data_IF_488882793728
#
_entry.id   IF_488882793728
#
_cell.length_a   1.000
_cell.length_b   1.000
_cell.length_c   1.000
_cell.angle_alpha   90.00
_cell.angle_beta   90.00
_cell.angle_gamma   90.00
#
_symmetry.space_group_name_H-M   'P 1'
#
loop_
_entity.id
_entity.type
_entity.pdbx_description
1 polymer ?
#
# COMPACT_ATOMS: atom_id res chain seq x y z
N UNK A 1 -7.08 6.87 -22.77
CA UNK A 1 -5.85 6.34 -21.99
C UNK A 1 -4.18 6.47 -21.94
N UNK A 2 -3.36 6.73 -21.48
CA UNK A 2 -2.13 6.90 -21.35
C UNK A 2 -1.55 5.58 -22.14
N UNK A 3 -0.32 5.50 -22.65
CA UNK A 3 0.34 4.47 -23.75
C UNK A 3 1.48 4.77 -22.69
N UNK A 4 1.83 3.45 -22.46
CA UNK A 4 3.57 3.88 -21.77
C UNK A 4 3.92 2.44 -22.11
N UNK A 5 5.65 2.38 -23.03
CA UNK A 5 6.19 1.60 -23.75
C UNK A 5 7.24 1.25 -22.51
N UNK A 6 7.71 0.13 -22.13
CA UNK A 6 8.96 -0.32 -21.33
C UNK A 6 9.55 -1.51 -21.67
N UNK A 7 11.23 -1.49 -22.39
CA UNK A 7 11.56 -2.19 -22.54
C UNK A 7 12.38 -2.92 -21.39
N UNK A 8 12.39 -4.52 -21.21
CA UNK A 8 12.59 -5.00 -20.34
C UNK A 8 13.62 -6.05 -20.88
N UNK A 9 14.43 -6.45 -20.48
CA UNK A 9 15.46 -7.67 -20.73
C UNK A 9 14.73 -8.34 -20.04
N UNK A 10 15.04 -9.56 -21.17
CA UNK A 10 14.40 -11.30 -21.49
C UNK A 10 14.71 -11.95 -19.96
N UNK A 11 15.44 -12.30 -19.20
CA UNK A 11 15.60 -12.69 -17.89
C UNK A 11 14.31 -11.94 -16.81
N UNK A 12 14.48 -10.46 -16.68
CA UNK A 12 13.42 -9.80 -16.32
C UNK A 12 11.73 -10.19 -17.12
N UNK A 13 11.51 -10.66 -18.25
CA UNK A 13 10.42 -10.81 -18.69
C UNK A 13 10.21 -12.37 -18.60
N UNK A 14 10.94 -12.98 -18.20
CA UNK A 14 10.24 -14.58 -18.15
C UNK A 14 10.12 -14.52 -16.73
N UNK A 15 10.14 -13.75 -15.60
CA UNK A 15 9.87 -14.02 -14.10
C UNK A 15 8.98 -13.34 -13.82
N UNK A 16 8.67 -12.28 -14.76
CA UNK A 16 7.04 -11.57 -15.14
C UNK A 16 5.91 -12.51 -15.64
N UNK A 17 6.18 -13.13 -16.60
CA UNK A 17 5.86 -14.36 -17.18
C UNK A 17 5.47 -15.33 -16.27
N UNK A 18 6.10 -15.73 -15.45
CA UNK A 18 6.35 -17.17 -14.97
C UNK A 18 5.13 -16.98 -13.61
N UNK A 19 5.00 -15.65 -13.12
CA UNK A 19 4.11 -14.68 -11.72
C UNK A 19 3.27 -14.63 -12.44
N UNK A 20 3.18 -14.03 -14.14
CA UNK A 20 1.43 -13.93 -14.52
C UNK A 20 0.71 -15.19 -14.16
N UNK A 21 1.50 -16.43 -15.12
CA UNK A 21 0.51 -17.53 -14.63
C UNK A 21 -0.14 -17.76 -13.55
N UNK A 22 1.15 -17.71 -12.18
CA UNK A 22 0.34 -17.98 -10.90
C UNK A 22 -0.47 -17.46 -10.63
N UNK A 23 -0.91 -15.75 -11.02
CA UNK A 23 -1.46 -14.92 -10.48
C UNK A 23 -3.03 -15.21 -11.56
N UNK A 24 -2.58 -15.94 -13.17
CA UNK A 24 -3.77 -16.20 -13.88
C UNK A 24 -4.28 -14.94 -14.88
N UNK A 25 -3.18 -14.07 -14.71
CA UNK A 25 -2.93 -12.80 -15.62
C UNK A 25 -2.54 -12.97 -16.63
N UNK A 26 -2.53 -12.04 -17.46
CA UNK A 26 -1.45 -11.44 -18.65
C UNK A 26 -0.27 -10.95 -18.35
N UNK A 27 0.60 -10.91 -18.95
CA UNK A 27 2.06 -10.73 -19.16
C UNK A 27 1.65 -9.05 -18.59
N UNK A 28 0.57 -7.99 -19.91
CA UNK A 28 0.75 -7.12 -19.57
C UNK A 28 -0.55 -6.45 -18.63
N UNK A 29 -1.35 -7.40 -17.82
CA UNK A 29 -2.33 -7.02 -17.08
C UNK A 29 -1.12 -7.28 -15.63
N UNK A 30 -0.45 -7.81 -15.42
CA UNK A 30 0.22 -8.11 -14.38
C UNK A 30 1.46 -7.24 -14.18
N UNK A 31 1.98 -6.51 -15.35
CA UNK A 31 2.60 -5.23 -15.43
C UNK A 31 2.02 -4.71 -15.05
N UNK A 32 0.51 -4.15 -15.17
CA UNK A 32 -0.01 -2.48 -14.70
C UNK A 32 -0.56 -2.89 -13.02
N UNK A 33 -0.66 -4.64 -12.91
CA UNK A 33 -1.28 -4.70 -11.61
C UNK A 33 0.37 -4.06 -10.22
N UNK A 34 1.49 -4.50 -10.93
CA UNK A 34 3.01 -3.99 -10.32
C UNK A 34 3.09 -2.75 -10.46
N UNK A 35 2.61 -1.79 -11.26
CA UNK A 35 2.82 -0.38 -11.19
C UNK A 35 1.38 0.24 -10.74
N UNK A 36 0.61 -0.03 -10.62
CA UNK A 36 -0.50 -0.24 -9.70
C UNK A 36 -0.05 -0.20 -8.39
N UNK A 37 0.22 -1.30 -7.75
CA UNK A 37 0.66 -1.42 -6.53
C UNK A 37 1.41 -0.65 -5.83
N UNK A 38 2.91 -0.76 -6.85
CA UNK A 38 4.02 0.41 -7.27
C UNK A 38 3.78 1.41 -6.14
N UNK A 39 3.06 2.76 -6.91
CA UNK A 39 2.09 4.02 -6.78
C UNK A 39 1.43 3.82 -5.69
N UNK A 40 0.53 2.74 -5.32
CA UNK A 40 -0.75 3.40 -4.04
C UNK A 40 0.54 2.82 -3.04
N UNK A 41 1.66 1.74 -2.75
CA UNK A 41 2.48 1.91 -2.16
C UNK A 41 3.65 3.06 -1.55
N UNK A 42 3.68 3.61 -2.75
CA UNK A 42 4.85 4.62 -2.58
C UNK A 42 4.44 5.86 -1.84
N UNK A 43 2.80 6.43 -2.53
CA UNK A 43 2.12 7.38 -2.04
C UNK A 43 2.05 6.80 -0.63
N UNK A 44 1.75 5.52 -0.19
CA UNK A 44 1.65 5.57 1.66
C UNK A 44 3.01 5.14 2.34
N UNK A 45 3.98 5.02 2.08
CA UNK A 45 5.46 5.17 2.32
C UNK A 45 5.95 6.17 3.76
N UNK A 46 5.69 7.31 3.11
CA UNK A 46 6.01 8.26 3.70
C UNK A 46 5.50 8.42 5.30
N UNK A 47 4.27 7.71 5.44
CA UNK A 47 3.91 7.74 6.66
C UNK A 47 3.85 6.67 7.53
N UNK A 48 4.92 5.34 6.71
CA UNK A 48 5.37 4.37 7.97
C UNK A 48 7.03 4.85 8.20
N UNK A 49 7.49 5.53 7.38
CA UNK A 49 9.11 5.19 6.97
C UNK A 49 9.65 6.37 8.15
N UNK A 50 8.77 7.40 8.51
CA UNK A 50 8.65 8.77 9.64
C UNK A 50 8.65 8.16 10.96
N UNK A 51 7.92 6.92 11.21
CA UNK A 51 8.33 6.36 12.82
C UNK A 51 9.67 5.38 13.09
N UNK A 52 10.55 5.88 14.21
CA UNK A 52 11.84 5.44 14.45
C UNK A 52 11.07 3.90 14.70
N UNK A 53 12.69 3.04 14.92
CA UNK A 53 12.42 2.03 14.83
C UNK A 53 11.58 1.28 15.79
N UNK A 54 11.96 2.21 16.90
CA UNK A 54 11.42 1.83 18.58
C UNK A 54 9.85 2.02 18.62
N UNK A 55 9.63 2.67 17.33
CA UNK A 55 8.14 3.19 17.71
C UNK A 55 7.34 1.90 17.47
N UNK A 56 7.96 1.44 16.10
CA UNK A 56 7.39 0.77 14.82
C UNK A 56 7.11 -0.52 16.34
N UNK A 57 7.88 -1.27 16.94
CA UNK A 57 7.84 -2.32 17.58
C UNK A 57 7.02 -1.87 18.88
N UNK A 58 6.44 -1.13 19.59
CA UNK A 58 5.14 -0.45 19.67
C UNK A 58 4.14 -0.30 19.35
N UNK A 59 4.03 0.08 18.00
CA UNK A 59 2.97 -0.16 17.37
C UNK A 59 2.56 -1.33 16.44
N UNK A 60 3.27 -2.08 16.82
CA UNK A 60 3.05 -3.64 16.50
C UNK A 60 2.56 -4.77 17.67
N UNK A 61 2.93 -4.02 18.63
CA UNK A 61 2.52 -4.71 19.81
C UNK A 61 1.71 -4.23 20.46
N UNK A 62 1.07 -2.69 20.66
CA UNK A 62 -0.01 -2.30 21.29
C UNK A 62 -0.77 -2.31 20.34
N UNK A 63 -1.14 -2.85 19.26
CA UNK A 63 -2.47 -3.22 18.44
C UNK A 63 -3.38 -4.03 19.37
N UNK A 64 -4.09 -3.69 20.56
CA UNK A 64 -5.04 -4.05 20.58
C UNK A 64 -6.16 -2.28 20.48
N UNK A 65 -6.59 -2.54 19.00
CA UNK A 65 -7.31 -1.60 18.27
C UNK A 65 -8.72 -1.57 19.66
N UNK A 66 -8.59 -1.11 20.73
CA UNK A 66 -9.74 -1.11 21.21
C UNK A 66 -9.84 0.67 21.37
N UNK A 67 -11.44 0.89 19.74
CA UNK A 67 -11.23 2.13 19.66
C UNK A 67 -11.48 3.27 20.35
N UNK A 68 -11.69 4.57 20.12
CA UNK A 68 -11.58 5.86 20.31
C UNK A 68 -13.19 5.89 21.39
N UNK A 69 -13.16 5.88 22.73
CA UNK A 69 -14.13 6.26 23.32
C UNK A 69 -14.73 7.16 22.54
N UNK A 70 -16.24 7.42 21.98
CA UNK A 70 -16.34 8.78 21.60
C UNK A 70 -16.66 9.82 22.27
N UNK A 71 -16.26 10.89 22.75
CA UNK A 71 -16.51 11.85 23.43
C UNK A 71 -18.12 12.68 23.06
N UNK A 72 -18.65 12.62 23.97
CA UNK A 72 -20.21 13.39 24.31
C UNK A 72 -19.94 14.33 24.25
N UNK A 73 -20.40 15.32 22.92
CA UNK A 73 -20.32 16.74 23.11
C UNK A 73 -21.49 17.47 23.84
N UNK A 74 -20.50 17.94 24.40
CA UNK A 74 -21.47 19.07 26.10
C UNK A 74 -22.43 19.84 24.56
N UNK A 75 -23.65 19.77 24.91
CA UNK A 75 -25.08 21.00 24.49
C UNK A 75 -24.11 22.20 25.17
N UNK A 76 -23.44 22.96 24.43
CA UNK A 76 -23.53 24.43 25.40
C UNK A 76 -24.66 24.73 25.74
N UNK A 77 -24.69 25.66 26.90
CA UNK A 77 -25.38 26.36 27.53
C UNK A 77 -25.64 27.81 26.43
N UNK A 78 -26.24 28.05 25.97
CA UNK A 78 -26.79 28.94 25.49
C UNK A 78 -27.13 30.33 26.70
N UNK A 79 -26.80 31.46 26.26
CA UNK A 79 -26.60 32.89 27.87
C UNK A 79 -27.86 32.55 28.17
#
# INVERSE_FOLDING_TARGET
MTKLTIHLDEPIFNIIKKRAKKNLLTSREQIEDIVRRSAVSYKNQDKLSALKPDDKLIAVFSRENRGRKPKKKKKGKKK
#
